data_IF_897335261583
#
_entry.id   IF_897335261583
#
_cell.length_a   1.000
_cell.length_b   1.000
_cell.length_c   1.000
_cell.angle_alpha   90.00
_cell.angle_beta   90.00
_cell.angle_gamma   90.00
#
_symmetry.space_group_name_H-M   'P 1'
#
loop_
_entity.id
_entity.type
_entity.pdbx_description
1 polymer ?
#
# COMPACT_ATOMS: atom_id res chain seq x y z
N UNK A 1 42.08 -7.50 7.80
CA UNK A 1 41.51 -6.49 6.13
C UNK A 1 40.78 -7.16 5.89
N UNK A 2 39.83 -8.35 6.59
CA UNK A 2 39.02 -8.77 5.85
C UNK A 2 37.43 -9.00 6.35
N UNK A 3 37.03 -8.28 7.63
CA UNK A 3 36.04 -8.15 8.13
C UNK A 3 34.51 -7.09 7.30
N UNK A 4 35.22 -6.33 6.17
CA UNK A 4 34.60 -5.15 5.68
C UNK A 4 33.58 -5.45 4.80
N UNK A 5 34.01 -6.78 4.01
CA UNK A 5 33.49 -7.08 2.58
C UNK A 5 32.26 -7.73 3.26
N UNK A 6 31.69 -8.54 4.20
CA UNK A 6 30.64 -9.31 4.62
C UNK A 6 29.42 -8.78 4.91
N UNK A 7 29.73 -7.44 5.16
CA UNK A 7 28.47 -6.43 5.59
C UNK A 7 27.90 -5.93 4.25
N UNK A 8 28.49 -5.75 3.31
CA UNK A 8 28.25 -4.81 2.05
C UNK A 8 27.29 -5.85 0.71
N UNK A 9 27.36 -7.36 0.82
CA UNK A 9 26.27 -7.92 0.16
C UNK A 9 25.15 -8.29 1.12
N UNK A 10 25.09 -8.51 1.83
CA UNK A 10 24.23 -8.75 2.55
C UNK A 10 23.14 -7.72 3.07
N UNK A 11 23.41 -6.04 2.90
CA UNK A 11 22.90 -5.27 2.72
C UNK A 11 22.12 -5.34 1.33
N UNK A 12 22.75 -5.56 0.16
CA UNK A 12 22.50 -5.51 -1.19
C UNK A 12 21.31 -6.71 -1.39
N UNK A 13 21.39 -7.64 -0.91
CA UNK A 13 20.53 -8.69 -1.22
C UNK A 13 18.83 -8.34 -0.34
N UNK A 14 19.22 -7.46 0.75
CA UNK A 14 18.25 -7.64 1.61
C UNK A 14 16.95 -6.35 0.78
N UNK A 15 17.80 -5.38 -0.04
CA UNK A 15 17.27 -3.98 -0.54
C UNK A 15 16.72 -4.47 -1.92
N UNK A 16 17.41 -5.58 -2.53
CA UNK A 16 16.65 -6.20 -3.33
C UNK A 16 15.67 -6.82 -3.51
N UNK A 17 15.27 -7.47 -2.23
CA UNK A 17 14.25 -8.54 -1.81
C UNK A 17 13.00 -7.33 -1.13
N UNK A 18 13.23 -6.27 -0.39
CA UNK A 18 12.66 -5.17 -0.10
C UNK A 18 11.86 -4.59 -0.97
N UNK A 19 12.68 -4.41 -2.24
CA UNK A 19 12.02 -3.36 -3.55
C UNK A 19 11.30 -4.29 -3.94
N UNK A 20 11.58 -5.47 -4.68
CA UNK A 20 10.17 -6.36 -4.86
C UNK A 20 8.84 -6.40 -3.92
N UNK A 21 8.93 -6.67 -2.30
CA UNK A 21 8.26 -6.73 -1.71
C UNK A 21 7.19 -5.39 -1.35
N UNK A 22 7.99 -4.08 -1.49
CA UNK A 22 7.64 -2.68 -1.80
C UNK A 22 7.03 -2.33 -2.54
N UNK A 23 7.42 -2.95 -4.19
CA UNK A 23 6.81 -2.57 -5.54
C UNK A 23 5.56 -3.54 -5.40
N UNK A 24 5.53 -4.91 -4.68
CA UNK A 24 3.86 -5.85 -4.47
C UNK A 24 2.85 -5.18 -3.83
N UNK A 25 3.01 -4.26 -3.26
CA UNK A 25 2.16 -3.69 -2.42
C UNK A 25 2.01 -2.43 -2.75
N UNK A 26 2.87 -0.81 -3.49
CA UNK A 26 2.63 0.04 -3.75
C UNK A 26 2.42 0.24 -5.12
N UNK A 27 2.02 -0.81 -6.21
CA UNK A 27 1.78 -0.74 -7.68
C UNK A 27 0.07 -0.10 -7.46
N UNK A 28 0.46 1.36 -8.20
CA UNK A 28 -1.04 1.76 -8.80
C UNK A 28 -2.30 1.12 -8.82
N UNK A 29 -2.19 0.19 -9.57
CA UNK A 29 -2.99 -0.68 -9.79
C UNK A 29 -3.73 -1.78 -8.85
N UNK A 30 -3.13 -1.75 -7.92
CA UNK A 30 -3.03 -2.83 -6.77
C UNK A 30 -3.86 -1.91 -5.95
N UNK A 31 -3.37 -0.35 -5.54
CA UNK A 31 -3.83 0.62 -4.91
C UNK A 31 -5.57 1.04 -5.00
N UNK A 32 -5.46 0.84 -6.41
CA UNK A 32 -6.59 0.93 -7.68
C UNK A 32 -7.73 0.51 -7.28
N UNK A 33 -7.40 -0.97 -7.31
CA UNK A 33 -8.32 -2.45 -6.70
C UNK A 33 -8.56 -2.32 -4.94
N UNK A 34 -7.68 -1.92 -4.71
CA UNK A 34 -8.16 -1.92 -2.95
C UNK A 34 -9.15 -0.81 -2.85
N UNK A 35 -8.76 0.07 -3.59
CA UNK A 35 -9.89 1.47 -3.14
C UNK A 35 -11.21 1.28 -3.48
N UNK A 36 -11.39 0.63 -4.93
CA UNK A 36 -12.74 0.21 -4.98
C UNK A 36 -13.34 -0.70 -3.97
N UNK A 37 -12.62 -2.15 -3.48
CA UNK A 37 -13.15 -3.14 -3.16
C UNK A 37 -13.44 -2.25 -1.50
N UNK A 38 -12.68 -0.81 -0.84
CA UNK A 38 -12.73 -0.73 0.12
C UNK A 38 -14.76 0.38 0.51
N UNK A 39 -14.58 1.45 -0.62
CA UNK A 39 -15.68 1.61 -1.34
C UNK A 39 -17.12 0.51 -1.01
N UNK A 40 -16.52 -0.18 -1.92
CA UNK A 40 -17.82 -1.24 -2.47
C UNK A 40 -18.61 -1.92 -1.36
N UNK A 41 -17.21 -2.22 -0.48
CA UNK A 41 -17.98 -2.83 1.00
C UNK A 41 -18.45 -1.93 1.69
N UNK A 42 -18.14 -0.48 2.12
CA UNK A 42 -18.69 -0.01 2.63
C UNK A 42 -20.14 0.50 2.46
N UNK A 43 -20.36 1.01 0.95
CA UNK A 43 -21.46 0.93 0.54
C UNK A 43 -22.31 0.11 0.40
N UNK A 44 -21.96 -1.04 0.39
CA UNK A 44 -23.06 -2.02 0.40
C UNK A 44 -23.37 -2.86 1.44
N UNK A 45 -22.43 -2.66 2.53
CA UNK A 45 -23.04 -3.89 3.70
C UNK A 45 -24.26 -3.33 4.41
N UNK A 46 -24.98 -2.26 4.07
CA UNK A 46 -26.51 -2.25 4.85
C UNK A 46 -26.46 -1.11 5.99
N UNK A 47 -25.38 -1.23 6.73
CA UNK A 47 -25.09 -0.28 8.07
C UNK A 47 -24.18 0.30 8.07
N UNK A 48 -23.74 1.61 9.06
CA UNK A 48 -22.58 2.62 8.71
C UNK A 48 -21.63 1.79 10.21
N UNK A 49 -20.55 2.21 9.50
CA UNK A 49 -19.37 2.03 10.77
C UNK A 49 -18.00 2.63 9.94
N UNK A 50 -17.07 2.38 11.49
CA UNK A 50 -16.18 3.06 10.60
C UNK A 50 -14.94 1.97 10.39
N UNK A 51 -13.64 2.36 9.86
CA UNK A 51 -12.83 1.55 9.46
C UNK A 51 -11.09 2.85 9.27
N UNK A 52 -10.25 1.67 9.37
CA UNK A 52 -8.77 2.41 9.38
C UNK A 52 -8.17 1.63 8.24
N UNK A 53 -7.37 2.52 7.27
CA UNK A 53 -6.29 1.81 6.14
C UNK A 53 -4.98 2.13 7.01
N UNK A 54 -4.45 1.30 7.02
CA UNK A 54 -2.87 1.07 7.71
C UNK A 54 -2.22 0.54 6.08
N UNK A 55 -1.06 1.75 6.05
CA UNK A 55 -0.15 2.02 4.54
C UNK A 55 1.17 1.42 5.00
N UNK A 56 1.65 0.90 4.73
CA UNK A 56 3.09 0.75 4.66
C UNK A 56 4.26 2.29 4.71
N UNK A 57 4.03 3.18 4.20
CA UNK A 57 4.64 4.74 4.05
C UNK A 57 3.64 5.28 3.87
N UNK A 58 4.73 6.97 4.45
CA UNK A 58 3.13 8.10 4.06
C UNK A 58 2.87 7.98 2.75
N UNK A 59 3.77 8.13 1.77
CA UNK A 59 3.59 8.17 0.26
C UNK A 59 2.28 7.55 0.11
N UNK A 60 2.23 6.39 0.04
CA UNK A 60 1.16 5.28 -0.09
C UNK A 60 -0.24 5.64 0.73
N UNK A 61 -0.17 5.78 2.00
CA UNK A 61 -1.21 6.07 2.48
C UNK A 61 -1.89 7.52 2.08
N UNK A 62 -1.18 8.80 1.81
CA UNK A 62 -1.49 9.93 1.28
C UNK A 62 -2.67 9.15 -0.68
N UNK A 63 -1.83 8.43 -1.30
CA UNK A 63 -2.26 7.86 -2.45
C UNK A 63 -3.48 7.02 -2.61
N UNK A 64 -3.71 6.28 -1.42
CA UNK A 64 -4.80 5.42 -0.55
C UNK A 64 -6.00 6.27 -0.41
N UNK A 65 -5.72 7.75 0.19
CA UNK A 65 -6.59 8.43 1.25
C UNK A 65 -7.21 9.08 -0.08
N UNK A 66 -6.72 9.52 -0.95
CA UNK A 66 -6.78 10.10 -2.46
C UNK A 66 -8.02 8.88 -3.54
N UNK A 67 -7.42 8.14 -3.66
CA UNK A 67 -7.93 6.78 -4.18
C UNK A 67 -9.45 6.59 -4.02
N UNK A 68 -9.77 6.39 -2.42
CA UNK A 68 -10.58 5.68 -1.93
C UNK A 68 -11.81 7.25 -1.59
N UNK A 69 -11.21 8.49 -1.53
CA UNK A 69 -12.19 9.44 -1.64
C UNK A 69 -12.86 9.53 -3.33
N UNK A 70 -11.92 9.65 -4.07
CA UNK A 70 -12.44 9.95 -6.13
C UNK A 70 -13.40 8.66 -5.81
N UNK A 71 -13.68 7.00 -5.62
CA UNK A 71 -14.25 6.37 -5.67
C UNK A 71 -15.99 6.41 -4.73
N UNK A 72 -15.41 7.17 -3.36
CA UNK A 72 -16.35 6.78 -2.71
C UNK A 72 -17.41 8.33 -3.47
N UNK A 73 -16.85 9.39 -3.66
CA UNK A 73 -17.34 10.41 -4.98
C UNK A 73 -18.29 9.73 -5.41
N UNK A 74 -17.75 8.99 -6.69
CA UNK A 74 -18.51 8.16 -7.50
C UNK A 74 -19.42 7.58 -7.45
N UNK A 75 -19.60 6.98 -6.36
CA UNK A 75 -21.04 6.07 -5.63
C UNK A 75 -22.15 7.08 -4.76
N UNK A 76 -21.41 8.54 -4.50
CA UNK A 76 -22.81 9.48 -3.81
C UNK A 76 -23.53 10.42 -4.92
#
# INVERSE_FOLDING_TARGET
>A
MAAHIHHFRRDTALEYEFAREYHLITREDRLETIAKDIVAHFMGRGYQGKGMVISIDKATAVKMFDKVQNHWKLHR
#
